data_IF_811019161950
#
_entry.id   IF_811019161950
#
_cell.length_a   1.000
_cell.length_b   1.000
_cell.length_c   1.000
_cell.angle_alpha   90.00
_cell.angle_beta   90.00
_cell.angle_gamma   90.00
#
_symmetry.space_group_name_H-M   'P 1'
#
loop_
_entity.id
_entity.type
_entity.pdbx_description
1 polymer ?
#
# COMPACT_ATOMS: atom_id res chain seq x y z
N UNK A 1 8.87 -22.23 -3.38
CA UNK A 1 8.73 -23.72 -2.32
C UNK A 1 8.66 -23.12 -0.73
N UNK A 2 7.53 -22.74 -0.12
CA UNK A 2 7.40 -22.05 1.54
C UNK A 2 8.83 -22.26 2.18
N UNK A 3 9.95 -21.84 2.55
CA UNK A 3 10.85 -21.83 3.73
C UNK A 3 10.25 -22.28 4.99
N UNK A 4 10.50 -23.11 5.38
CA UNK A 4 9.72 -23.37 6.42
C UNK A 4 10.68 -22.55 7.66
N UNK A 5 9.60 -21.39 8.24
CA UNK A 5 9.93 -21.01 9.29
C UNK A 5 8.62 -21.57 10.32
N UNK A 6 8.02 -21.96 10.10
CA UNK A 6 7.21 -22.44 11.21
C UNK A 6 6.57 -24.36 10.61
N UNK A 7 6.24 -25.11 11.93
CA UNK A 7 5.65 -26.50 11.60
C UNK A 7 4.31 -26.24 11.50
N UNK A 8 3.43 -25.24 11.44
CA UNK A 8 1.87 -24.76 11.26
C UNK A 8 1.91 -23.24 10.20
N UNK A 9 1.34 -23.70 9.06
CA UNK A 9 0.86 -22.41 8.08
C UNK A 9 0.11 -21.40 8.90
N UNK A 10 0.94 -20.34 9.00
CA UNK A 10 0.12 -18.79 9.46
C UNK A 10 0.03 -17.69 8.38
N UNK A 11 -1.27 -17.22 8.18
CA UNK A 11 -1.19 -17.10 7.34
C UNK A 11 -1.92 -15.21 7.54
N UNK A 12 -1.77 -14.09 7.64
CA UNK A 12 -2.69 -13.08 7.76
C UNK A 12 -2.72 -11.99 6.85
N UNK A 13 -4.26 -12.17 6.70
CA UNK A 13 -5.36 -11.47 5.68
C UNK A 13 -5.56 -9.90 6.01
N UNK A 14 -4.95 -9.66 7.16
CA UNK A 14 -5.48 -8.01 7.17
C UNK A 14 -3.95 -7.05 7.58
N UNK A 15 -3.08 -6.60 6.83
CA UNK A 15 -2.02 -5.98 6.63
C UNK A 15 -1.72 -5.21 5.73
N UNK A 16 -1.63 -3.68 6.03
CA UNK A 16 -1.59 -2.47 5.12
C UNK A 16 -0.37 -2.30 4.63
N UNK A 17 0.09 -1.68 3.30
CA UNK A 17 1.26 -1.07 2.24
C UNK A 17 0.79 0.49 1.92
N UNK A 18 2.24 0.99 2.12
CA UNK A 18 1.84 2.49 1.46
C UNK A 18 2.82 2.19 0.51
N UNK A 19 2.83 3.21 -0.76
CA UNK A 19 3.70 3.33 -1.59
C UNK A 19 4.98 4.13 -1.11
N UNK A 20 6.17 3.69 -0.98
CA UNK A 20 7.60 4.68 -0.30
C UNK A 20 7.49 5.65 -1.12
N UNK A 21 7.75 6.55 -2.39
CA UNK A 21 7.60 6.99 -3.06
C UNK A 21 6.49 7.74 -3.94
N UNK A 22 5.65 8.37 -3.34
CA UNK A 22 3.74 8.72 -3.17
C UNK A 22 4.42 9.81 -4.67
N UNK A 23 3.35 10.16 -5.34
CA UNK A 23 3.85 11.13 -6.59
C UNK A 23 2.68 12.90 -6.34
N UNK A 24 3.20 13.64 -6.45
CA UNK A 24 2.29 15.21 -5.91
C UNK A 24 1.22 15.19 -6.67
N UNK A 25 0.20 14.31 -5.98
CA UNK A 25 -1.03 14.38 -6.62
C UNK A 25 -2.04 15.53 -6.52
N UNK A 26 -1.22 16.33 -5.55
CA UNK A 26 -1.87 17.91 -5.00
C UNK A 26 -1.53 18.92 -6.31
N UNK A 27 -0.19 18.71 -6.73
CA UNK A 27 0.21 19.57 -7.93
C UNK A 27 -0.52 19.20 -8.88
N UNK A 28 -0.66 17.63 -9.12
CA UNK A 28 -1.04 16.94 -10.62
C UNK A 28 -1.90 16.95 -10.99
N UNK A 29 -2.91 17.20 -9.63
CA UNK A 29 -4.60 17.41 -9.86
C UNK A 29 -5.11 18.53 -9.75
N UNK A 30 -4.07 20.14 -9.31
CA UNK A 30 -4.23 20.92 -9.07
C UNK A 30 -5.59 21.27 -7.58
N UNK A 31 -5.83 20.44 -7.09
CA UNK A 31 -6.65 20.52 -5.37
C UNK A 31 -6.05 19.50 -3.97
N UNK A 32 -5.67 20.21 -2.95
CA UNK A 32 -5.29 19.37 -1.95
C UNK A 32 -5.84 18.34 -1.38
N UNK A 33 -5.51 17.66 -0.50
CA UNK A 33 -6.41 15.98 0.16
C UNK A 33 -5.74 15.25 0.34
N UNK A 34 -4.07 14.97 -0.47
CA UNK A 34 -3.88 13.60 -0.56
C UNK A 34 -2.52 13.78 0.62
N UNK A 35 -2.20 12.61 0.51
CA UNK A 35 -1.05 12.47 1.31
C UNK A 35 0.03 12.37 0.60
N UNK A 36 1.60 12.81 1.26
CA UNK A 36 2.83 12.29 1.24
C UNK A 36 3.55 11.96 2.00
N UNK A 37 4.84 11.59 1.82
CA UNK A 37 5.61 10.78 3.31
C UNK A 37 6.48 11.62 3.31
N UNK A 38 7.12 12.26 4.27
CA UNK A 38 8.51 12.89 4.21
C UNK A 38 9.09 11.39 5.35
N UNK A 39 10.39 10.81 4.85
CA UNK A 39 11.28 9.91 5.39
C UNK A 39 12.03 9.85 6.17
N UNK A 40 12.69 9.22 6.65
CA UNK A 40 14.10 9.32 7.83
C UNK A 40 13.77 10.03 9.17
N UNK A 41 12.51 10.25 9.62
CA UNK A 41 12.30 11.48 10.46
C UNK A 41 13.01 10.96 12.12
N UNK A 42 13.51 9.77 12.30
CA UNK A 42 14.41 9.55 13.30
C UNK A 42 15.30 8.26 12.77
N UNK A 43 15.82 7.78 13.67
CA UNK A 43 17.43 6.76 13.78
C UNK A 43 16.92 5.29 12.90
N UNK A 44 15.78 4.88 13.54
CA UNK A 44 14.77 4.12 12.94
C UNK A 44 14.30 3.78 11.70
N UNK A 45 14.76 4.91 10.49
CA UNK A 45 14.30 5.69 9.35
C UNK A 45 12.46 4.86 9.37
N UNK A 46 11.95 5.62 10.07
CA UNK A 46 10.76 6.33 9.98
C UNK A 46 9.80 7.47 9.18
N UNK A 47 8.65 7.39 8.84
CA UNK A 47 8.42 8.50 7.71
C UNK A 47 6.88 9.06 8.74
N UNK A 48 6.92 10.27 8.50
CA UNK A 48 5.87 10.93 8.91
C UNK A 48 4.61 10.92 7.55
N UNK A 49 3.92 10.43 7.77
CA UNK A 49 2.61 10.50 6.71
C UNK A 49 1.74 11.92 6.87
N UNK A 50 2.17 12.76 5.57
CA UNK A 50 1.78 14.23 5.66
C UNK A 50 0.14 14.57 4.76
N UNK A 51 -0.53 15.22 5.41
CA UNK A 51 -2.14 15.10 4.66
C UNK A 51 -2.20 16.79 4.40
N UNK A 52 -2.23 17.59 3.72
CA UNK A 52 -2.56 18.93 3.69
C UNK A 52 -1.77 19.73 4.52
N UNK A 53 -0.34 19.46 4.46
CA UNK A 53 0.53 20.48 5.26
C UNK A 53 0.61 19.84 7.03
N UNK A 54 0.08 19.05 7.47
CA UNK A 54 -0.44 18.40 8.65
C UNK A 54 0.23 17.30 8.93
N UNK A 55 1.02 16.81 9.70
CA UNK A 55 1.02 15.31 10.16
C UNK A 55 -0.38 14.88 10.72
N UNK A 56 -0.15 13.91 9.93
CA UNK A 56 -1.46 12.92 9.94
C UNK A 56 -1.23 11.74 11.02
N UNK A 57 0.06 10.85 10.57
CA UNK A 57 0.51 9.88 11.48
C UNK A 57 1.47 9.06 10.82
N UNK A 58 2.60 9.09 12.08
CA UNK A 58 4.09 8.67 11.72
C UNK A 58 3.97 6.98 11.88
N UNK A 59 4.25 6.86 10.86
CA UNK A 59 4.13 4.98 10.04
C UNK A 59 5.82 3.89 10.19
N UNK A 60 6.03 2.98 10.79
CA UNK A 60 6.80 2.48 10.60
C UNK A 60 7.20 1.66 8.79
N UNK A 61 8.79 2.18 9.42
CA UNK A 61 9.18 1.65 7.61
C UNK A 61 8.67 0.02 7.66
N UNK A 62 8.01 -0.86 8.07
CA UNK A 62 7.46 -1.97 7.39
C UNK A 62 6.23 -1.85 6.86
N UNK A 63 5.85 -0.24 6.37
CA UNK A 63 4.92 -0.19 5.81
C UNK A 63 4.93 0.12 4.81
N UNK A 64 5.73 0.55 4.23
CA UNK A 64 6.43 0.92 3.20
C UNK A 64 7.81 0.21 2.49
N UNK A 65 8.36 -0.68 3.64
CA UNK A 65 9.19 -1.33 3.08
C UNK A 65 8.95 -3.14 3.14
N UNK A 66 8.77 -3.70 2.37
CA UNK A 66 9.08 -5.54 2.38
C UNK A 66 9.58 -5.61 2.76
N UNK A 67 11.00 -5.42 2.48
CA UNK A 67 11.96 -6.92 2.89
C UNK A 67 12.14 -6.28 4.33
N UNK A 68 11.96 -5.13 5.09
CA UNK A 68 11.70 -5.43 6.85
C UNK A 68 10.48 -5.95 7.12
N UNK A 69 9.33 -5.40 6.23
CA UNK A 69 8.37 -6.44 6.60
C UNK A 69 8.29 -8.07 6.73
N UNK A 70 9.00 -8.43 5.66
CA UNK A 70 9.53 -9.95 5.30
C UNK A 70 10.45 -10.53 7.13
N UNK A 71 10.91 -9.77 7.12
CA UNK A 71 11.72 -10.14 8.42
C UNK A 71 10.78 -9.63 9.86
N UNK A 72 9.74 -8.85 9.59
CA UNK A 72 9.38 -9.09 10.97
C UNK A 72 8.02 -10.43 10.91
N UNK A 73 7.63 -10.47 9.91
CA UNK A 73 6.92 -11.85 9.79
C UNK A 73 7.87 -12.98 10.04
N UNK A 74 8.95 -13.07 9.98
CA UNK A 74 9.88 -14.13 10.17
C UNK A 74 9.80 -13.87 11.87
N UNK A 75 9.76 -12.76 12.41
CA UNK A 75 9.80 -12.68 13.70
C UNK A 75 8.68 -13.57 14.19
N UNK A 76 7.85 -12.54 13.80
CA UNK A 76 5.99 -13.25 14.81
C UNK A 76 5.89 -14.84 13.94
N UNK A 77 6.35 -15.43 13.11
CA UNK A 77 5.98 -16.57 12.31
C UNK A 77 4.87 -16.48 11.40
N UNK A 78 5.00 -15.63 10.73
CA UNK A 78 3.97 -15.23 9.54
C UNK A 78 4.48 -15.97 7.98
N UNK A 79 3.52 -16.78 8.02
CA UNK A 79 4.25 -17.39 6.72
C UNK A 79 4.09 -16.40 5.18
N UNK A 80 2.89 -16.36 5.33
CA UNK A 80 2.46 -15.30 3.85
C UNK A 80 0.94 -14.06 4.65
N UNK A 81 1.65 -13.17 4.08
CA UNK A 81 0.58 -11.83 4.41
C UNK A 81 0.13 -11.32 3.32
N UNK A 82 -1.35 -11.21 2.78
CA UNK A 82 -2.05 -10.28 1.98
C UNK A 82 -1.82 -8.89 2.30
N UNK A 83 -1.78 -7.96 1.50
CA UNK A 83 -1.04 -6.78 1.66
C UNK A 83 -2.26 -5.75 1.07
N UNK A 84 -2.81 -4.74 1.45
CA UNK A 84 -4.26 -3.79 1.00
C UNK A 84 -3.78 -2.70 1.19
N UNK A 85 -3.52 -1.17 0.53
CA UNK A 85 -3.48 -0.07 0.82
C UNK A 85 -4.02 0.38 2.28
N UNK A 86 -3.06 1.22 2.74
CA UNK A 86 -4.12 1.82 3.67
C UNK A 86 -5.73 2.93 3.51
N UNK A 87 -6.25 3.03 4.82
CA UNK A 87 -7.31 3.37 4.36
C UNK A 87 -7.64 5.13 3.37
N UNK A 88 -6.95 5.68 4.34
CA UNK A 88 -6.60 6.94 4.13
C UNK A 88 -5.79 7.14 2.16
N UNK A 89 -5.62 6.55 1.77
CA UNK A 89 -5.51 6.18 0.08
C UNK A 89 -6.33 5.85 -0.60
N UNK A 90 -7.74 5.34 -0.31
CA UNK A 90 -8.85 5.24 -1.22
C UNK A 90 -8.95 6.89 -1.81
N UNK A 91 -9.31 7.62 -1.59
CA UNK A 91 -9.33 8.71 -1.55
C UNK A 91 -10.78 9.10 -2.86
N UNK A 92 -11.61 8.21 -1.95
CA UNK A 92 -13.11 8.57 -2.61
C UNK A 92 -13.66 9.92 -2.90
N UNK A 93 -13.29 10.57 -2.08
CA UNK A 93 -13.36 12.28 -1.72
C UNK A 93 -13.44 12.66 -3.06
N UNK A 94 -12.32 12.03 -4.20
CA UNK A 94 -12.02 12.83 -5.12
C UNK A 94 -12.81 12.86 -6.67
N UNK A 95 -12.20 13.79 -7.58
CA UNK A 95 -13.39 13.67 -8.72
C UNK A 95 -12.86 12.16 -9.31
N UNK A 96 -13.76 11.64 -10.01
CA UNK A 96 -13.36 9.92 -10.11
C UNK A 96 -12.16 9.70 -11.09
N UNK A 97 -12.04 10.56 -12.00
CA UNK A 97 -10.90 10.16 -13.27
C UNK A 97 -9.70 10.40 -11.85
N UNK A 98 -9.67 11.10 -11.42
CA UNK A 98 -8.52 11.62 -10.42
C UNK A 98 -8.16 9.92 -9.04
N UNK A 99 -9.74 9.72 -8.87
CA UNK A 99 -9.38 8.43 -7.63
C UNK A 99 -9.36 7.20 -8.90
N UNK A 100 -9.16 6.73 -9.91
CA UNK A 100 -8.82 6.14 -11.10
C UNK A 100 -6.99 5.97 -10.88
N UNK A 101 -6.79 7.21 -11.18
CA UNK A 101 -5.38 7.24 -11.06
C UNK A 101 -4.46 6.94 -10.09
N UNK A 102 -4.64 7.16 -9.36
CA UNK A 102 -4.51 6.83 -7.18
C UNK A 102 -4.69 5.49 -7.36
N UNK A 103 -5.99 5.03 -7.62
CA UNK A 103 -6.34 3.60 -7.31
C UNK A 103 -5.22 2.11 -8.05
N UNK A 104 -4.91 2.95 -9.56
CA UNK A 104 -3.86 2.30 -10.58
C UNK A 104 -2.48 2.15 -9.84
N UNK A 105 -2.23 3.37 -9.60
CA UNK A 105 -0.97 3.77 -8.80
C UNK A 105 -0.29 2.83 -7.53
N UNK A 106 -1.28 2.72 -6.99
CA UNK A 106 -1.76 1.85 -5.67
C UNK A 106 -1.68 0.34 -6.00
N UNK A 107 -2.21 -0.08 -6.88
CA UNK A 107 -2.20 -1.67 -7.19
C UNK A 107 -1.20 -1.35 -8.01
N UNK A 108 -0.76 -0.84 -8.62
CA UNK A 108 0.74 -1.21 -9.47
C UNK A 108 2.22 -1.33 -8.47
N UNK A 109 2.45 -0.56 -7.50
CA UNK A 109 2.88 -0.51 -6.12
C UNK A 109 2.96 -1.72 -5.54
N UNK A 110 1.91 -2.35 -5.43
CA UNK A 110 1.69 -3.33 -4.53
C UNK A 110 1.86 -4.67 -5.14
N UNK A 111 1.32 -4.72 -6.15
CA UNK A 111 2.43 -5.57 -7.59
C UNK A 111 3.38 -5.89 -7.74
N UNK A 112 4.34 -4.71 -8.01
CA UNK A 112 5.45 -4.20 -7.60
C UNK A 112 6.62 -4.74 -6.39
N UNK A 113 5.96 -4.77 -5.28
CA UNK A 113 6.66 -4.99 -4.37
C UNK A 113 6.14 -6.65 -3.46
N UNK A 114 4.93 -6.53 -3.79
CA UNK A 114 4.99 -8.39 -3.88
C UNK A 114 5.64 -9.21 -4.67
N UNK A 115 5.69 -8.66 -5.93
CA UNK A 115 6.75 -9.72 -6.94
C UNK A 115 8.28 -9.93 -5.90
N UNK A 116 8.89 -9.05 -5.23
CA UNK A 116 9.79 -9.03 -4.75
C UNK A 116 10.42 -10.23 -3.81
N UNK A 117 8.81 -10.95 -2.87
CA UNK A 117 8.65 -11.55 -2.22
C UNK A 117 7.16 -13.08 -2.37
N UNK A 118 7.20 -13.33 -4.06
CA UNK A 118 5.69 -13.65 -4.68
C UNK A 118 5.69 -14.83 -3.80
N UNK A 119 6.41 -15.85 -2.77
CA UNK A 119 5.90 -17.09 -2.20
C UNK A 119 5.54 -16.27 -0.25
N UNK A 120 5.46 -14.89 -0.26
CA UNK A 120 5.09 -14.66 1.25
C UNK A 120 4.40 -13.60 1.50
N UNK A 121 4.04 -12.75 0.19
CA UNK A 121 3.04 -11.34 0.05
C UNK A 121 2.13 -11.76 -1.51
N UNK A 122 1.22 -11.76 -0.94
CA UNK A 122 -0.17 -11.87 -1.63
C UNK A 122 -0.84 -10.08 -2.35
N UNK A 123 -1.28 -9.40 -3.17
CA UNK A 123 -1.74 -8.26 -3.28
C UNK A 123 -3.17 -8.47 -3.38
N UNK A 124 -3.65 -7.54 -2.96
CA UNK A 124 -5.00 -6.36 -2.58
C UNK A 124 -5.18 -6.13 -3.62
N UNK A 125 -6.03 -5.47 -4.44
CA UNK A 125 -5.93 -4.41 -4.96
C UNK A 125 -7.47 -3.45 -4.48
N UNK A 126 -7.68 -1.91 -4.85
CA UNK A 126 -8.14 -1.37 -4.37
C UNK A 126 -9.04 -0.74 -5.83
N UNK A 127 -10.58 -0.27 -5.44
CA UNK A 127 -11.08 0.53 -6.83
C UNK A 127 -11.39 1.73 -5.95
N UNK A 128 -11.90 2.54 -7.68
CA UNK A 128 -11.93 3.42 -8.20
C UNK A 128 -13.41 3.69 -6.97
N UNK A 129 -14.17 3.51 -6.05
CA UNK A 129 -15.63 2.76 -5.56
C UNK A 129 -16.55 4.13 -5.94
N UNK A 130 -16.19 5.25 -5.77
CA UNK A 130 -16.89 6.80 -5.73
C UNK A 130 -17.43 6.53 -7.94
N UNK A 131 -17.19 5.73 -8.30
CA UNK A 131 -17.80 4.97 -9.48
C UNK A 131 -17.68 4.32 -10.08
N UNK A 132 -18.84 3.71 -10.21
CA UNK A 132 -19.29 2.18 -10.50
C UNK A 132 -18.37 1.36 -11.94
N UNK A 133 -18.19 2.71 -12.97
CA UNK A 133 -17.67 2.01 -14.44
C UNK A 133 -15.90 2.01 -14.54
N UNK A 134 -16.08 2.85 -13.60
CA UNK A 134 -14.18 2.72 -13.32
C UNK A 134 -13.58 1.80 -12.46
N UNK A 135 -14.90 1.60 -11.16
CA UNK A 135 -14.05 0.12 -10.44
C UNK A 135 -14.65 -0.88 -11.38
N UNK A 136 -15.24 -1.52 -11.93
CA UNK A 136 -15.38 -2.41 -12.75
C UNK A 136 -13.96 -2.84 -13.81
N UNK A 137 -13.58 -1.44 -14.32
CA UNK A 137 -12.55 -1.35 -15.27
C UNK A 137 -11.75 -1.48 -14.54
N UNK A 138 -10.82 -1.24 -13.29
CA UNK A 138 -9.99 -1.33 -12.59
C UNK A 138 -9.99 -2.80 -12.11
N UNK A 139 -10.64 -3.04 -11.71
CA UNK A 139 -11.27 -5.20 -11.15
C UNK A 139 -10.80 -5.87 -12.19
N UNK A 140 -11.08 -5.36 -13.58
CA UNK A 140 -10.96 -6.75 -14.74
C UNK A 140 -9.18 -6.14 -15.23
N UNK A 141 -8.66 -5.36 -15.17
CA UNK A 141 -7.43 -5.15 -15.16
C UNK A 141 -6.45 -5.71 -14.15
N UNK A 142 -7.20 -5.63 -12.76
CA UNK A 142 -6.10 -6.24 -11.65
C UNK A 142 -6.33 -8.76 -11.80
N UNK A 143 -7.45 -8.50 -12.27
CA UNK A 143 -7.63 -10.08 -12.65
C UNK A 143 -6.16 -10.55 -14.04
N UNK A 144 -5.70 -9.92 -14.53
CA UNK A 144 -5.13 -10.06 -16.00
C UNK A 144 -3.57 -10.61 -15.35
#
# INVERSE_FOLDING_TARGET
>A
MFSSVSKNRKFDVHAHHLPKDIPDFEKTFGYGGFVRLEHNVDAEGNANMMKDGKLFRKVSRNCFDVHERVKEMDKCHVNVQAISTVPVMFSYWTKPEHGEIVSRFLNDDIVAECKKYPDRLVPMGTLPMQNTELAIKEADRDNS
#
